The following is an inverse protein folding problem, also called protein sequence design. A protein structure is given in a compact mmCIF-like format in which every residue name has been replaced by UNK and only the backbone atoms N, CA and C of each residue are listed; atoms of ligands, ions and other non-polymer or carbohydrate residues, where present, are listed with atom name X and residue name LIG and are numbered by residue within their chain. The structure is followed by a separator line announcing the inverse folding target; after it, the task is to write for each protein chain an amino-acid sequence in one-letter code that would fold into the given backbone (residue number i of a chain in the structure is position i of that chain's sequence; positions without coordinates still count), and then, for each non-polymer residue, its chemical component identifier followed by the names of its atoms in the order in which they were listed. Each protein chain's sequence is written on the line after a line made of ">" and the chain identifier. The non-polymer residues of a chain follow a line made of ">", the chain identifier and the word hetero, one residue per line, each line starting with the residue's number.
data_IF_656873485974
#
_entry.id   IF_656873485974
#
_cell.length_a   1.000
_cell.length_b   1.000
_cell.length_c   1.000
_cell.angle_alpha   90.00
_cell.angle_beta   90.00
_cell.angle_gamma   90.00
#
_symmetry.space_group_name_H-M   'P 1'
#
loop_
_entity.id
_entity.type
_entity.pdbx_description
1 polymer ?
#
# COMPACT_ATOMS: atom_id res chain seq x y z
N UNK A 1 -21.58 85.22 -3.29
CA UNK A 1 -20.84 84.77 -2.55
C UNK A 1 -20.67 83.41 -2.04
N UNK A 2 -21.71 82.13 -1.65
CA UNK A 2 -21.98 81.46 -1.40
C UNK A 2 -21.85 79.85 -1.99
N UNK A 3 -21.82 80.46 -3.17
CA UNK A 3 -21.47 78.89 -4.64
C UNK A 3 -20.30 78.36 -3.71
N UNK A 4 -19.31 78.87 -3.22
CA UNK A 4 -17.93 78.53 -3.31
C UNK A 4 -17.64 77.36 -2.13
N UNK A 5 -19.09 77.66 -1.21
CA UNK A 5 -18.84 76.57 0.07
C UNK A 5 -19.47 75.52 -0.25
N UNK A 6 -20.80 75.08 -1.03
CA UNK A 6 -21.21 73.72 -1.35
C UNK A 6 -19.73 73.09 -2.73
N UNK A 7 -18.93 73.95 -3.14
CA UNK A 7 -17.93 73.61 -4.00
C UNK A 7 -16.96 72.54 -3.49
N UNK A 8 -16.48 73.49 -2.24
CA UNK A 8 -15.54 72.85 -1.04
C UNK A 8 -16.07 71.68 -0.36
N UNK A 9 -16.99 71.49 0.04
CA UNK A 9 -17.92 70.44 0.33
C UNK A 9 -17.85 69.04 -0.15
N UNK A 10 -18.65 69.27 -1.17
CA UNK A 10 -18.34 68.20 -2.24
C UNK A 10 -16.79 68.11 -2.95
N UNK A 11 -16.05 68.29 -2.98
CA UNK A 11 -14.82 67.87 -2.99
C UNK A 11 -13.92 67.21 -1.96
N UNK A 12 -14.26 67.30 -0.57
CA UNK A 12 -13.64 66.67 0.65
C UNK A 12 -14.85 65.69 0.61
N UNK A 13 -16.05 65.60 -0.03
CA UNK A 13 -16.44 64.06 0.40
C UNK A 13 -16.42 63.31 -1.11
N UNK A 14 -15.91 63.59 -1.99
CA UNK A 14 -15.43 62.91 -2.98
C UNK A 14 -14.04 62.00 -2.73
N UNK A 15 -12.93 62.58 -1.97
CA UNK A 15 -11.84 62.59 -1.18
C UNK A 15 -11.83 61.49 -0.56
N UNK A 16 -12.93 61.80 0.56
CA UNK A 16 -13.15 60.45 1.68
C UNK A 16 -13.48 59.24 1.17
N UNK A 17 -14.90 59.87 0.00
CA UNK A 17 -15.31 58.47 -0.67
C UNK A 17 -14.40 57.64 -1.46
N UNK A 18 -13.63 58.46 -1.71
CA UNK A 18 -12.79 57.52 -2.83
C UNK A 18 -12.03 56.46 -2.11
N UNK A 19 -10.91 57.71 -0.67
CA UNK A 19 -10.26 56.73 -0.01
C UNK A 19 -10.77 55.54 0.84
N UNK A 20 -12.25 55.80 1.31
CA UNK A 20 -13.18 54.26 2.27
C UNK A 20 -12.91 53.59 0.64
N UNK A 21 -12.91 53.43 -0.47
CA UNK A 21 -13.38 52.49 -1.56
C UNK A 21 -12.22 52.10 -1.46
N UNK A 22 -10.61 52.72 -1.34
CA UNK A 22 -9.75 51.74 -1.57
C UNK A 22 -9.05 51.33 -0.54
N UNK A 23 -9.40 51.73 0.94
CA UNK A 23 -8.89 50.69 1.98
C UNK A 23 -10.11 49.47 2.10
N UNK A 24 -11.29 49.65 1.43
CA UNK A 24 -12.06 48.60 1.36
C UNK A 24 -11.68 47.86 0.31
N UNK A 25 -11.26 48.02 -0.53
CA UNK A 25 -10.52 46.83 -1.28
C UNK A 25 -8.78 46.52 -1.06
N UNK A 26 -8.29 46.71 -0.74
CA UNK A 26 -7.24 46.14 -0.01
C UNK A 26 -7.60 44.98 1.28
N UNK A 27 -8.21 45.74 2.28
CA UNK A 27 -8.87 44.70 3.37
C UNK A 27 -9.61 43.82 3.10
N UNK A 28 -10.12 43.66 1.54
CA UNK A 28 -10.71 42.59 1.12
C UNK A 28 -10.22 41.15 0.39
N UNK A 29 -8.84 42.31 -0.36
CA UNK A 29 -7.87 41.39 -0.81
C UNK A 29 -7.47 40.49 -0.15
N UNK A 30 -7.27 41.23 1.13
CA UNK A 30 -5.89 40.77 1.92
C UNK A 30 -6.64 39.51 3.20
N UNK A 31 -7.90 39.95 3.15
CA UNK A 31 -8.82 38.64 4.10
C UNK A 31 -8.78 37.70 2.88
N UNK A 32 -9.58 37.65 1.63
CA UNK A 32 -9.36 37.06 0.77
C UNK A 32 -8.26 35.82 0.59
N UNK A 33 -6.87 36.78 0.40
CA UNK A 33 -5.40 35.98 0.39
C UNK A 33 -5.42 35.11 1.79
N UNK A 34 -5.80 35.77 2.81
CA UNK A 34 -5.47 34.62 4.06
C UNK A 34 -6.54 33.62 3.89
N UNK A 35 -7.84 33.80 3.97
CA UNK A 35 -8.86 32.48 3.32
C UNK A 35 -8.41 31.08 2.44
N UNK A 36 -7.62 31.99 1.44
CA UNK A 36 -7.08 30.88 0.44
C UNK A 36 -6.04 30.22 1.24
N UNK A 37 -4.86 31.05 1.70
CA UNK A 37 -3.76 30.31 2.38
C UNK A 37 -4.04 29.27 3.59
N UNK A 38 -5.31 29.85 4.72
CA UNK A 38 -5.55 28.91 5.48
C UNK A 38 -6.10 27.65 4.56
N UNK A 39 -6.94 27.41 3.39
CA UNK A 39 -7.67 26.87 2.87
C UNK A 39 -6.71 25.93 2.53
N UNK A 40 -5.83 25.86 1.66
CA UNK A 40 -4.67 25.36 1.36
C UNK A 40 -4.02 24.57 2.19
N UNK A 41 -4.07 25.05 3.35
CA UNK A 41 -2.92 24.15 4.17
C UNK A 41 -4.08 23.40 5.07
N UNK A 42 -5.37 23.46 5.46
CA UNK A 42 -6.40 22.68 5.46
C UNK A 42 -6.11 21.83 4.70
N UNK A 43 -6.44 22.15 3.26
CA UNK A 43 -6.48 20.68 2.35
C UNK A 43 -4.97 19.86 2.39
N UNK A 44 -3.97 20.67 2.47
CA UNK A 44 -2.85 19.66 2.99
C UNK A 44 -2.89 19.24 3.65
N UNK A 45 -2.99 19.64 4.95
CA UNK A 45 -2.73 18.67 6.12
C UNK A 45 -4.14 17.53 5.92
N UNK A 46 -5.29 17.26 5.57
CA UNK A 46 -6.42 16.88 4.90
C UNK A 46 -5.07 15.37 4.29
N UNK A 47 -5.39 16.10 3.28
CA UNK A 47 -3.88 15.38 2.52
C UNK A 47 -2.79 14.12 3.04
N UNK A 48 -2.00 15.14 3.73
CA UNK A 48 -1.03 14.76 4.36
C UNK A 48 -1.83 13.35 5.52
N UNK A 49 -2.14 13.94 6.25
CA UNK A 49 -2.72 12.58 7.41
C UNK A 49 -3.39 11.33 6.57
N UNK A 50 -3.68 11.96 5.40
CA UNK A 50 -4.49 10.48 4.47
C UNK A 50 -3.48 10.02 3.90
N UNK A 51 -2.28 10.10 3.48
CA UNK A 51 -1.51 9.96 2.95
C UNK A 51 -0.46 9.24 3.66
N UNK A 52 -0.58 9.49 5.40
CA UNK A 52 0.15 8.84 6.27
C UNK A 52 -0.65 7.64 7.09
N UNK A 53 -1.63 7.73 6.91
CA UNK A 53 -2.83 6.31 7.10
C UNK A 53 -2.29 5.30 6.29
N UNK A 54 -2.55 5.73 4.79
CA UNK A 54 -2.32 5.13 3.88
C UNK A 54 -0.94 4.12 4.19
N UNK A 55 0.39 5.15 4.22
CA UNK A 55 1.42 4.64 4.69
C UNK A 55 1.84 3.64 5.95
N UNK A 56 0.96 3.91 6.83
CA UNK A 56 0.66 2.86 7.84
C UNK A 56 0.23 1.62 7.79
N UNK A 57 -1.28 1.41 7.18
CA UNK A 57 -1.47 0.15 6.61
C UNK A 57 -0.85 -0.35 5.53
N UNK A 58 0.11 0.36 4.85
CA UNK A 58 0.78 -0.69 3.78
C UNK A 58 1.98 -1.27 4.46
N UNK A 59 2.53 -0.73 5.13
CA UNK A 59 3.70 -1.42 6.22
C UNK A 59 3.20 -2.00 7.12
N UNK A 60 2.41 -2.08 7.64
CA UNK A 60 1.54 -3.56 8.22
C UNK A 60 1.37 -4.00 7.32
N UNK A 61 0.72 -4.38 6.24
CA UNK A 61 0.46 -5.30 5.97
C UNK A 61 1.93 -5.86 4.93
N UNK A 62 2.77 -4.84 4.95
CA UNK A 62 4.18 -5.23 4.05
C UNK A 62 5.07 -6.41 5.91
N UNK A 63 4.93 -5.96 6.51
CA UNK A 63 5.28 -6.86 7.92
C UNK A 63 4.94 -8.07 8.15
N UNK A 64 3.20 -7.99 7.83
CA UNK A 64 2.51 -9.41 7.92
C UNK A 64 3.73 -10.61 6.62
N UNK A 65 3.24 -9.85 5.85
CA UNK A 65 3.81 -10.61 4.18
C UNK A 65 4.78 -11.32 4.59
N UNK A 66 5.82 -10.50 4.90
CA UNK A 66 7.46 -10.53 4.86
C UNK A 66 7.83 -11.47 5.88
N UNK A 67 6.91 -11.82 7.32
CA UNK A 67 7.44 -12.34 8.13
C UNK A 67 6.74 -14.12 7.80
N UNK A 68 5.75 -14.20 7.22
CA UNK A 68 4.98 -15.30 6.53
C UNK A 68 6.07 -15.81 5.69
N UNK A 69 6.30 -14.78 4.62
CA UNK A 69 7.28 -15.83 3.18
C UNK A 69 8.28 -16.07 3.88
N UNK A 70 9.09 -15.30 4.89
CA UNK A 70 10.21 -15.98 5.29
C UNK A 70 10.38 -16.85 6.40
N UNK A 71 9.09 -17.27 6.92
CA UNK A 71 9.10 -19.05 7.80
C UNK A 71 9.00 -19.56 6.75
N UNK A 72 8.09 -19.42 5.78
CA UNK A 72 8.31 -21.00 4.49
C UNK A 72 9.59 -20.97 3.84
N UNK A 73 10.15 -19.81 3.97
CA UNK A 73 11.32 -20.26 2.81
C UNK A 73 12.17 -20.25 3.41
N UNK A 74 12.44 -20.22 5.29
CA UNK A 74 12.85 -20.77 6.06
C UNK A 74 12.85 -22.00 6.43
N UNK A 75 11.65 -22.76 5.86
CA UNK A 75 11.59 -24.35 6.07
C UNK A 75 12.14 -25.13 5.03
N UNK A 76 11.65 -24.38 3.74
CA UNK A 76 12.16 -24.91 2.39
C UNK A 76 14.08 -25.18 2.20
N UNK A 77 14.30 -23.85 2.68
CA UNK A 77 16.14 -23.87 3.39
C UNK A 77 16.14 -24.53 3.84
N UNK A 78 15.88 -25.24 5.11
CA UNK A 78 16.09 -26.44 5.65
C UNK A 78 16.39 -27.61 4.81
N UNK A 79 15.05 -27.81 4.61
CA UNK A 79 15.08 -29.21 3.46
C UNK A 79 16.31 -29.55 2.62
N UNK A 80 16.44 -27.98 2.05
CA UNK A 80 17.85 -28.16 1.32
C UNK A 80 19.19 -28.51 1.65
N UNK A 81 19.10 -28.05 3.11
CA UNK A 81 20.39 -27.96 3.90
C UNK A 81 20.44 -29.29 4.14
N UNK A 82 19.50 -30.41 4.51
CA UNK A 82 19.40 -31.57 4.97
C UNK A 82 19.52 -32.69 3.39
N UNK A 83 19.37 -32.00 2.30
CA UNK A 83 19.53 -32.83 0.91
C UNK A 83 21.24 -32.54 1.03
N UNK A 84 21.90 -31.59 0.80
CA UNK A 84 23.03 -30.83 0.57
C UNK A 84 24.18 -31.77 1.81
N UNK A 85 23.85 -32.38 2.86
CA UNK A 85 24.53 -32.82 3.91
C UNK A 85 24.37 -34.46 3.10
N UNK A 86 23.45 -34.75 2.29
CA UNK A 86 23.18 -36.52 1.85
C UNK A 86 21.95 -36.77 2.75
N UNK A 87 21.39 -35.99 3.27
CA UNK A 87 19.97 -36.70 3.75
C UNK A 87 18.70 -36.73 2.52
N UNK A 88 18.07 -37.56 3.27
CA UNK A 88 16.57 -37.91 2.54
C UNK A 88 16.05 -37.07 2.45
N UNK A 89 14.86 -36.46 1.63
CA UNK A 89 13.31 -35.68 1.46
C UNK A 89 12.56 -37.17 0.85
N UNK A 90 11.11 -36.81 1.78
CA UNK A 90 10.13 -37.72 1.16
C UNK A 90 8.91 -37.10 0.76
N UNK A 91 8.82 -37.37 0.16
CA UNK A 91 7.13 -36.37 -0.75
C UNK A 91 6.20 -37.37 -0.59
N UNK A 92 5.42 -36.74 -0.19
CA UNK A 92 4.10 -37.81 -0.02
C UNK A 92 3.37 -37.80 -1.93
N UNK A 93 3.92 -39.14 -2.41
CA UNK A 93 3.46 -39.89 -3.99
C UNK A 93 2.21 -40.38 -3.58
N UNK A 94 1.10 -40.23 -4.78
CA UNK A 94 -0.02 -41.25 -5.12
C UNK A 94 0.78 -41.73 -6.43
N UNK A 95 0.71 -43.33 -6.06
CA UNK A 95 1.26 -43.77 -7.51
C UNK A 95 -0.44 -44.95 -7.70
N UNK A 96 -1.20 -44.41 -8.89
CA UNK A 96 -2.23 -45.09 -8.88
C UNK A 96 -1.45 -46.09 -9.99
N UNK A 97 -1.77 -47.24 -8.83
CA UNK A 97 -1.73 -48.70 -9.56
C UNK A 97 -2.45 -49.67 -10.67
N UNK A 98 -1.43 -49.37 -11.98
CA UNK A 98 -2.12 -50.06 -12.98
C UNK A 98 -1.66 -51.57 -13.02
N UNK A 99 -2.71 -52.14 -12.75
CA UNK A 99 -3.05 -53.90 -12.09
C UNK A 99 -2.72 -54.57 -11.14
N UNK A 100 -4.00 -55.25 -10.27
CA UNK A 100 -3.39 -56.13 -9.18
C UNK A 100 -3.08 -57.08 -9.37
N UNK A 101 -1.21 -57.18 -9.50
CA UNK A 101 -0.66 -58.73 -9.47
C UNK A 101 -0.05 -59.24 -7.96
N UNK A 102 -0.26 -60.59 -7.63
CA UNK A 102 -0.24 -60.86 -5.89
C UNK A 102 1.42 -61.23 -6.06
N UNK A 103 1.71 -60.05 -5.79
CA UNK A 103 3.21 -60.08 -4.77
C UNK A 103 3.40 -59.05 -3.90
N UNK A 104 2.72 -59.67 -2.45
CA UNK A 104 3.39 -58.72 -1.22
C UNK A 104 4.84 -58.08 -1.13
N UNK A 105 4.63 -56.64 -1.48
CA UNK A 105 5.71 -55.67 -0.90
C UNK A 105 4.49 -54.04 -0.21
N UNK A 106 5.29 -54.14 0.78
CA UNK A 106 4.33 -53.33 2.25
C UNK A 106 4.31 -51.77 1.04
N UNK A 107 3.70 -50.95 2.02
CA UNK A 107 3.69 -49.64 1.95
C UNK A 107 4.12 -48.90 1.92
N UNK A 108 3.98 -48.77 0.36
CA UNK A 108 4.28 -47.40 -0.64
C UNK A 108 3.43 -46.00 -0.76
N UNK A 109 3.79 -45.77 0.63
CA UNK A 109 3.04 -44.38 1.58
C UNK A 109 4.48 -43.05 0.54
N UNK A 110 5.41 -43.18 0.93
CA UNK A 110 6.36 -42.48 0.72
C UNK A 110 7.41 -42.72 -0.06
N UNK A 111 8.15 -42.00 -1.34
CA UNK A 111 8.79 -42.52 -2.50
C UNK A 111 10.11 -41.31 -2.11
N UNK A 112 10.97 -41.64 -2.29
CA UNK A 112 12.19 -41.39 -1.75
C UNK A 112 12.75 -40.48 -3.20
N UNK A 113 13.05 -39.17 -3.57
CA UNK A 113 13.58 -39.01 -4.91
C UNK A 113 14.97 -38.69 -4.43
N UNK A 114 16.01 -39.05 -5.85
CA UNK A 114 17.03 -38.74 -5.94
C UNK A 114 18.22 -37.09 -5.66
N UNK A 115 19.20 -37.02 -5.24
CA UNK A 115 19.34 -35.78 -4.46
C UNK A 115 18.91 -34.80 -5.73
N UNK A 116 19.17 -34.92 -6.91
CA UNK A 116 19.03 -34.40 -8.17
C UNK A 116 17.43 -33.48 -8.41
N UNK A 117 16.88 -34.62 -8.57
CA UNK A 117 15.11 -34.88 -7.84
C UNK A 117 14.92 -33.98 -6.98
N UNK A 118 15.16 -34.13 -5.58
CA UNK A 118 14.81 -33.29 -4.67
C UNK A 118 15.17 -32.08 -4.69
N UNK A 119 16.25 -31.61 -5.12
CA UNK A 119 16.78 -30.56 -4.66
C UNK A 119 15.74 -29.29 -6.02
N UNK A 120 15.54 -30.41 -7.59
CA UNK A 120 14.60 -29.34 -8.70
C UNK A 120 13.23 -29.00 -7.85
N UNK A 121 12.48 -29.79 -6.66
CA UNK A 121 11.44 -29.84 -6.58
C UNK A 121 11.49 -28.99 -5.11
N UNK A 122 12.59 -28.86 -4.75
CA UNK A 122 12.45 -27.66 -3.63
C UNK A 122 12.85 -26.24 -4.29
N UNK A 123 13.57 -26.35 -5.23
CA UNK A 123 13.41 -25.14 -6.23
C UNK A 123 12.38 -24.46 -6.96
N UNK A 124 11.68 -25.17 -7.42
CA UNK A 124 10.36 -25.48 -7.89
C UNK A 124 9.59 -24.63 -6.77
N UNK A 125 9.30 -25.38 -5.54
CA UNK A 125 8.42 -25.03 -4.37
C UNK A 125 8.64 -23.64 -4.47
N UNK A 126 10.07 -23.45 -3.78
CA UNK A 126 10.68 -22.22 -3.48
C UNK A 126 10.29 -20.96 -4.18
N UNK A 127 10.33 -21.35 -5.53
CA UNK A 127 9.50 -20.52 -6.60
C UNK A 127 7.90 -19.94 -6.32
N UNK A 128 7.26 -21.15 -6.07
CA UNK A 128 5.74 -21.21 -5.92
C UNK A 128 5.40 -20.74 -4.46
N UNK A 129 5.78 -20.21 -3.72
CA UNK A 129 5.22 -20.24 -2.56
C UNK A 129 6.36 -18.53 -2.93
N UNK A 130 7.16 -18.24 -3.41
CA UNK A 130 7.42 -16.68 -3.68
C UNK A 130 6.41 -16.46 -4.63
N UNK A 131 5.54 -16.91 -5.57
CA UNK A 131 4.54 -16.02 -6.77
C UNK A 131 3.45 -16.26 -5.72
N UNK A 132 3.26 -17.26 -4.88
CA UNK A 132 1.46 -17.18 -4.07
C UNK A 132 1.78 -16.25 -3.22
N UNK A 133 2.93 -15.64 -2.69
CA UNK A 133 3.15 -14.58 -1.32
C UNK A 133 2.71 -13.41 -2.56
N UNK A 134 3.82 -13.13 -3.49
CA UNK A 134 3.13 -11.83 -3.83
C UNK A 134 1.80 -11.89 -4.58
N UNK A 135 0.95 -13.04 -4.99
CA UNK A 135 -0.16 -12.83 -5.69
C UNK A 135 -1.22 -12.19 -4.53
N UNK A 136 -1.20 -13.32 -3.30
CA UNK A 136 -1.69 -12.50 -2.05
C UNK A 136 -1.38 -11.58 -1.39
N UNK A 137 0.18 -10.89 -1.35
CA UNK A 137 0.01 -9.39 -1.02
C UNK A 137 -0.53 -8.56 -2.19
N UNK A 138 -0.72 -8.53 -3.05
CA UNK A 138 -1.14 -7.67 -4.12
C UNK A 138 -2.91 -8.07 -4.15
N UNK A 139 -3.52 -8.97 -3.93
CA UNK A 139 -5.09 -9.27 -3.74
C UNK A 139 -5.23 -8.70 -2.27
N UNK A 140 -4.40 -8.48 -0.92
CA UNK A 140 -4.69 -8.04 0.26
C UNK A 140 -4.44 -6.36 0.45
N UNK A 141 -3.52 -6.10 -0.76
CA UNK A 141 -3.04 -4.27 -1.14
C UNK A 141 -4.46 -3.62 -1.44
N UNK A 142 -5.09 -4.56 -2.92
CA UNK A 142 -6.12 -4.20 -3.51
C UNK A 142 -7.61 -3.83 -2.70
N UNK A 143 -7.51 -5.19 -1.91
CA UNK A 143 -8.98 -5.20 -0.89
C UNK A 143 -8.45 -3.81 0.45
N UNK A 144 -7.13 -3.78 0.92
CA UNK A 144 -6.99 -2.93 2.15
C UNK A 144 -7.00 -1.59 1.50
N UNK A 145 -6.46 -1.12 0.73
CA UNK A 145 -5.78 0.15 -0.09
C UNK A 145 -6.90 0.96 -0.70
N UNK A 146 -6.95 -0.05 -1.99
CA UNK A 146 -7.64 0.57 -3.14
C UNK A 146 -9.30 0.44 -3.05
N UNK A 147 -9.96 -0.53 -2.68
CA UNK A 147 -11.12 -0.62 -2.36
C UNK A 147 -11.91 -0.29 -1.34
N UNK A 148 -10.75 -0.07 0.03
CA UNK A 148 -11.54 1.16 1.40
C UNK A 148 -11.12 2.63 1.02
N UNK A 149 -10.71 3.23 0.16
CA UNK A 149 -10.53 4.56 -0.80
C UNK A 149 -11.29 4.45 -1.34
N UNK A 150 -12.17 3.69 -1.90
CA UNK A 150 -13.23 3.92 -2.53
C UNK A 150 -14.67 4.32 -1.91
N UNK A 151 -14.59 3.37 -0.59
CA UNK A 151 -15.79 3.46 0.38
C UNK A 151 -15.93 5.38 1.06
N UNK A 152 -14.96 5.88 0.84
CA UNK A 152 -14.52 7.32 1.73
C UNK A 152 -14.38 8.29 1.20
N UNK A 153 -15.23 8.07 -0.67
CA UNK A 153 -15.23 9.26 -1.50
C UNK A 153 -16.83 9.34 -1.98
#
# INVERSE_FOLDING_TARGET
>A
MTWKIPLVIALLLTSMSGVTLYYRTLYYDAEKARKIAVSDREKQQVAFEQLSQQIQTISALDDRHTKELADVQAKNHHLRRKLDRGGRVLVKGHCPVSTPRPSSLGHAGTIELSSIAGRNVLDIRAGIISDQAKIKYLQDYIRKVVLSNQQEN
#
